data_IF_539292808587
#
_entry.id   IF_539292808587
#
_cell.length_a   1.000
_cell.length_b   1.000
_cell.length_c   1.000
_cell.angle_alpha   90.00
_cell.angle_beta   90.00
_cell.angle_gamma   90.00
#
_symmetry.space_group_name_H-M   'P 1'
#
loop_
_entity.id
_entity.type
_entity.pdbx_description
1 polymer ?
#
# COMPACT_ATOMS: atom_id res chain seq x y z
N UNK A 1 -6.80 12.02 -19.83
CA UNK A 1 -5.83 12.98 -20.69
C UNK A 1 -4.80 12.22 -21.49
N UNK A 2 -3.65 10.96 -20.89
CA UNK A 2 -3.28 10.48 -21.84
C UNK A 2 -3.99 9.06 -22.33
N UNK A 3 -4.73 8.72 -22.21
CA UNK A 3 -5.47 7.86 -22.41
C UNK A 3 -6.10 8.08 -24.53
N UNK A 4 -6.67 9.23 -23.91
CA UNK A 4 -7.11 9.66 -25.35
C UNK A 4 -6.10 10.75 -26.18
N UNK A 5 -4.95 10.88 -25.73
CA UNK A 5 -4.07 11.41 -26.62
C UNK A 5 -3.36 10.06 -27.40
N UNK A 6 -3.08 8.95 -26.64
CA UNK A 6 -2.58 7.67 -27.39
C UNK A 6 -4.22 7.07 -28.19
N UNK A 7 -5.08 7.33 -28.17
CA UNK A 7 -5.83 6.95 -29.40
C UNK A 7 -5.99 7.89 -30.46
N UNK A 8 -5.35 9.28 -30.49
CA UNK A 8 -5.32 10.23 -31.78
C UNK A 8 -3.98 10.13 -32.47
N UNK A 9 -2.92 9.10 -32.05
CA UNK A 9 -1.62 8.98 -32.88
C UNK A 9 -1.79 8.02 -33.90
N UNK A 10 -1.54 8.89 -34.80
CA UNK A 10 -1.74 8.39 -36.14
C UNK A 10 -0.44 7.59 -36.46
N UNK A 11 0.89 7.76 -35.71
CA UNK A 11 1.82 7.07 -35.82
C UNK A 11 1.90 5.74 -35.68
N UNK A 12 0.89 5.15 -35.34
CA UNK A 12 0.57 3.84 -34.62
C UNK A 12 -0.28 3.20 -35.39
N UNK A 13 -0.53 2.04 -35.47
CA UNK A 13 -1.75 0.52 -35.81
C UNK A 13 -2.88 0.82 -35.22
N UNK A 14 -4.07 0.74 -35.54
CA UNK A 14 -5.33 0.62 -34.22
C UNK A 14 -5.20 -0.25 -33.06
N UNK A 15 -4.60 -1.20 -33.45
CA UNK A 15 -4.23 -2.23 -32.09
C UNK A 15 -3.19 -2.26 -31.32
N UNK A 16 -1.99 -0.82 -31.84
CA UNK A 16 -0.76 -0.97 -30.85
C UNK A 16 -1.78 -0.04 -30.25
N UNK A 17 -2.33 1.28 -30.76
CA UNK A 17 -3.15 2.29 -29.47
C UNK A 17 -4.23 1.46 -28.54
N UNK A 18 -4.91 1.14 -29.23
CA UNK A 18 -6.04 -0.11 -28.48
C UNK A 18 -4.93 -0.69 -27.22
N UNK A 19 -4.14 -0.89 -27.42
CA UNK A 19 -3.10 -1.57 -26.30
C UNK A 19 -2.84 -0.67 -25.36
N UNK A 20 -2.06 -0.09 -25.91
CA UNK A 20 -1.34 1.21 -25.15
C UNK A 20 -2.39 1.98 -24.55
N UNK A 21 -3.45 2.28 -24.99
CA UNK A 21 -4.98 2.71 -23.93
C UNK A 21 -5.16 1.80 -23.23
N UNK A 22 -5.50 0.32 -23.28
CA UNK A 22 -5.95 -0.60 -21.91
C UNK A 22 -4.19 -0.69 -20.89
N UNK A 23 -3.29 -0.84 -21.67
CA UNK A 23 -1.97 -0.51 -20.55
C UNK A 23 -1.93 1.25 -19.62
N UNK A 24 -2.64 2.04 -20.16
CA UNK A 24 -2.75 3.24 -19.49
C UNK A 24 -3.78 3.37 -18.72
N UNK A 25 -4.24 2.45 -19.01
CA UNK A 25 -6.03 2.97 -17.73
C UNK A 25 -5.58 1.43 -16.73
N UNK A 26 -5.18 0.57 -17.08
CA UNK A 26 -4.02 -0.35 -16.19
C UNK A 26 -3.31 0.44 -15.38
N UNK A 27 -2.38 1.22 -15.85
CA UNK A 27 -1.56 1.88 -15.03
C UNK A 27 -2.22 2.40 -13.62
N UNK A 28 -3.22 2.88 -13.98
CA UNK A 28 -3.95 3.28 -12.67
C UNK A 28 -4.80 2.70 -11.69
N UNK A 29 -4.82 1.57 -12.07
CA UNK A 29 -5.53 0.17 -11.44
C UNK A 29 -4.69 -0.55 -10.86
N UNK A 30 -3.37 -0.28 -10.70
CA UNK A 30 -2.25 -1.61 -10.01
C UNK A 30 -1.96 -1.32 -8.65
N UNK A 31 -2.90 0.40 -8.11
CA UNK A 31 -2.26 0.65 -6.48
C UNK A 31 -3.96 0.37 -5.96
N UNK A 32 -3.79 -0.57 -5.03
CA UNK A 32 -4.73 0.15 -4.08
C UNK A 32 -4.24 0.60 -2.97
N UNK A 33 -5.82 1.34 -2.37
CA UNK A 33 -5.12 2.47 -1.39
C UNK A 33 -5.89 1.92 -0.09
N UNK A 34 -5.38 1.23 1.24
CA UNK A 34 -5.52 0.82 2.66
C UNK A 34 -5.39 2.05 3.20
N UNK A 35 -6.11 2.68 4.09
CA UNK A 35 -6.04 3.73 5.02
C UNK A 35 -6.61 2.62 6.36
N UNK A 36 -5.07 3.39 7.67
CA UNK A 36 -5.15 2.36 8.92
C UNK A 36 -5.08 3.79 9.79
N UNK A 37 -5.77 3.33 10.76
CA UNK A 37 -5.65 4.43 12.02
C UNK A 37 -5.44 3.80 13.48
N UNK A 38 -4.56 4.27 14.23
CA UNK A 38 -4.24 3.68 15.49
C UNK A 38 -4.02 4.87 16.46
N UNK A 39 -3.77 4.57 18.03
CA UNK A 39 -2.74 5.13 18.67
C UNK A 39 -1.61 4.28 19.45
N UNK A 40 -0.15 4.95 19.33
CA UNK A 40 0.38 4.77 20.03
C UNK A 40 1.18 5.20 21.15
N UNK A 41 1.53 4.48 22.85
CA UNK A 41 2.07 5.32 23.71
C UNK A 41 3.66 5.49 23.50
N UNK A 42 4.04 6.53 22.42
CA UNK A 42 4.89 7.26 22.35
C UNK A 42 4.89 8.22 21.93
N UNK A 43 5.82 9.70 21.79
CA UNK A 43 5.47 10.81 21.08
C UNK A 43 5.61 10.91 19.95
N UNK A 44 5.28 12.19 19.14
CA UNK A 44 5.71 12.17 18.15
C UNK A 44 7.02 12.70 17.67
N UNK A 45 7.65 12.99 18.45
CA UNK A 45 9.16 13.51 18.19
C UNK A 45 9.77 12.01 18.46
N UNK A 46 9.67 10.64 18.67
CA UNK A 46 9.91 9.82 19.14
C UNK A 46 10.01 8.71 17.66
N UNK A 47 8.69 8.80 17.38
CA UNK A 47 7.94 8.32 16.15
C UNK A 47 8.93 8.45 14.66
N UNK A 48 9.44 10.17 14.97
CA UNK A 48 10.04 10.91 13.91
C UNK A 48 11.65 11.15 14.26
N UNK A 49 12.22 10.28 15.46
CA UNK A 49 13.41 9.99 15.56
C UNK A 49 14.12 8.99 15.24
N UNK A 50 14.87 8.21 14.38
CA UNK A 50 15.34 7.51 13.61
C UNK A 50 16.38 7.93 12.70
N UNK A 51 17.32 7.01 12.38
CA UNK A 51 18.00 7.02 11.16
C UNK A 51 17.33 6.72 9.68
N UNK A 52 17.96 8.22 8.45
CA UNK A 52 17.98 8.10 7.49
C UNK A 52 16.38 9.07 7.36
N UNK A 53 15.69 9.81 7.99
CA UNK A 53 15.00 10.96 7.93
C UNK A 53 13.74 10.81 9.00
N UNK A 54 12.87 12.01 9.09
CA UNK A 54 11.82 12.22 10.15
C UNK A 54 10.77 10.80 9.67
N UNK A 55 10.68 9.72 10.61
CA UNK A 55 9.50 8.83 10.46
C UNK A 55 9.66 7.56 9.84
N UNK A 56 11.20 7.90 8.69
CA UNK A 56 11.39 6.65 7.67
C UNK A 56 11.55 5.49 8.38
N UNK A 57 12.01 5.27 9.99
CA UNK A 57 12.36 3.99 10.37
C UNK A 57 10.88 3.53 11.03
N UNK A 58 9.68 4.60 11.39
CA UNK A 58 8.56 4.03 11.77
C UNK A 58 7.50 3.69 10.14
N UNK A 59 7.93 4.36 9.22
CA UNK A 59 7.76 3.97 7.86
C UNK A 59 7.87 2.57 7.40
N UNK A 60 8.98 2.09 7.81
CA UNK A 60 9.70 0.84 7.25
C UNK A 60 9.30 -0.02 8.27
N UNK A 61 8.64 0.11 9.64
CA UNK A 61 7.79 -1.25 10.80
C UNK A 61 7.15 -0.80 10.05
N UNK A 62 6.12 0.19 9.65
CA UNK A 62 4.55 -0.47 8.98
C UNK A 62 4.49 -1.02 8.11
N UNK A 63 5.16 -0.83 7.00
CA UNK A 63 5.35 -1.48 5.61
C UNK A 63 5.59 -2.76 5.47
N UNK A 64 6.28 -3.18 6.58
CA UNK A 64 7.33 -4.34 6.92
C UNK A 64 5.83 -5.02 7.55
N UNK A 65 5.51 -4.67 8.61
CA UNK A 65 4.09 -5.18 9.77
C UNK A 65 3.09 -5.46 8.86
N UNK A 66 2.92 -4.64 7.55
CA UNK A 66 1.56 -4.74 7.07
C UNK A 66 2.06 -5.85 5.86
N UNK A 67 2.83 -5.65 4.74
CA UNK A 67 3.52 -6.76 4.36
C UNK A 67 3.44 -8.36 4.66
N UNK A 68 3.87 -8.41 5.44
CA UNK A 68 4.00 -9.69 7.08
C UNK A 68 2.67 -10.16 7.21
N UNK A 69 2.03 -9.24 7.81
CA UNK A 69 0.30 -9.68 8.19
C UNK A 69 -0.54 -10.04 7.15
N UNK A 70 -0.64 -9.36 6.10
CA UNK A 70 -1.22 -9.48 4.85
C UNK A 70 -0.85 -10.93 3.85
N UNK A 71 0.30 -11.44 4.42
CA UNK A 71 1.66 -12.10 3.09
C UNK A 71 1.43 -11.44 1.60
N UNK A 72 1.72 -10.26 1.84
CA UNK A 72 1.91 -9.66 0.52
C UNK A 72 2.39 -10.11 -0.60
N UNK A 73 3.61 -10.58 -0.36
CA UNK A 73 4.12 -11.11 -1.40
C UNK A 73 3.56 -12.39 -1.84
N UNK A 74 3.36 -13.77 -1.57
CA UNK A 74 2.38 -14.77 -1.61
C UNK A 74 1.23 -14.27 -2.51
N UNK A 75 0.66 -13.16 -2.31
CA UNK A 75 -0.54 -12.60 -2.51
C UNK A 75 -0.45 -11.64 -4.38
N UNK A 76 1.23 -11.14 -4.48
CA UNK A 76 2.07 -10.60 -5.35
C UNK A 76 1.90 -9.32 -5.60
N UNK A 77 2.11 -9.14 -4.37
CA UNK A 77 1.74 -6.98 -3.91
C UNK A 77 2.93 -6.90 -3.16
N UNK A 78 3.11 -5.42 -3.17
CA UNK A 78 3.81 -4.95 -2.34
C UNK A 78 3.60 -3.92 -1.61
N UNK A 79 3.75 -3.75 -0.28
CA UNK A 79 3.56 -2.54 0.42
C UNK A 79 4.42 -1.38 0.30
N UNK A 80 3.91 -0.35 -0.10
CA UNK A 80 4.01 1.18 0.22
C UNK A 80 3.71 2.43 1.69
N UNK A 81 4.22 2.76 2.05
CA UNK A 81 3.25 3.99 2.86
C UNK A 81 3.84 5.47 2.04
N UNK A 82 2.26 5.51 1.25
CA UNK A 82 1.95 6.23 0.55
C UNK A 82 1.89 7.92 1.56
N UNK A 83 1.40 7.61 2.31
CA UNK A 83 0.89 8.76 3.43
C UNK A 83 0.95 8.05 4.78
N UNK A 84 1.70 9.39 5.81
CA UNK A 84 1.85 9.19 7.64
C UNK A 84 1.57 10.60 8.07
N UNK A 85 0.39 10.75 8.71
CA UNK A 85 0.08 11.10 9.41
C UNK A 85 -0.01 11.20 11.06
N UNK A 86 0.64 12.66 11.74
CA UNK A 86 0.71 11.89 13.41
C UNK A 86 -0.55 13.02 13.91
N UNK A 87 -0.93 12.83 15.00
CA UNK A 87 -1.86 13.57 15.76
C UNK A 87 -1.37 13.47 16.97
N UNK A 88 -1.41 14.87 17.72
CA UNK A 88 -1.01 14.77 19.06
C UNK A 88 -2.59 14.29 19.68
N UNK A 89 -2.07 13.28 20.70
CA UNK A 89 -3.08 12.93 21.72
C UNK A 89 -2.39 13.24 22.38
N UNK A 90 -3.73 13.18 23.89
CA UNK A 90 -3.06 13.44 25.64
C UNK A 90 -2.28 12.00 26.44
N UNK A 91 -1.59 12.05 27.14
CA UNK A 91 -0.80 11.64 27.72
C UNK A 91 0.40 11.08 27.58
N UNK A 92 1.01 12.02 26.53
CA UNK A 92 2.45 11.05 25.52
C UNK A 92 2.43 10.06 24.46
N UNK A 93 1.02 10.22 24.37
CA UNK A 93 0.40 9.16 22.74
C UNK A 93 0.52 10.00 21.90
N UNK A 94 0.77 9.70 20.85
CA UNK A 94 0.15 10.10 19.38
C UNK A 94 -0.79 8.82 18.37
N UNK A 95 -1.48 9.96 17.90
CA UNK A 95 -2.43 9.32 16.61
C UNK A 95 -1.74 8.87 15.18
N UNK A 96 -1.55 7.88 14.46
CA UNK A 96 -1.03 7.69 13.81
C UNK A 96 -2.20 7.48 12.68
N UNK A 97 -2.35 8.27 11.13
CA UNK A 97 -3.10 7.61 10.26
C UNK A 97 -1.87 7.51 9.32
N UNK A 98 -2.20 6.23 8.83
CA UNK A 98 -1.31 5.82 7.74
C UNK A 98 -2.18 4.86 6.59
N UNK A 99 -1.69 5.69 5.20
CA UNK A 99 -2.14 5.23 3.64
C UNK A 99 -0.73 4.15 2.82
N UNK A 100 -1.43 3.11 3.10
CA UNK A 100 -0.57 1.95 2.23
C UNK A 100 -1.18 1.87 0.72
N UNK A 101 -0.17 2.16 -0.09
CA UNK A 101 -0.18 1.39 -1.50
C UNK A 101 0.21 0.00 -1.57
N UNK A 102 -0.63 -0.74 -2.22
CA UNK A 102 -0.50 -2.10 -2.48
C UNK A 102 -0.21 -1.95 -4.12
N UNK A 103 0.94 -2.48 -4.38
CA UNK A 103 1.63 -1.91 -5.64
C UNK A 103 1.37 -3.53 -5.95
N UNK A 104 0.82 -3.83 -7.47
CA UNK A 104 0.81 -5.21 -7.80
C UNK A 104 2.04 -5.86 -8.58
N UNK A 105 2.78 -6.89 -8.25
CA UNK A 105 4.63 -6.60 -8.74
C UNK A 105 3.86 -7.87 -10.27
N UNK A 106 3.08 -8.77 -10.07
CA UNK A 106 2.73 -9.50 -11.01
C UNK A 106 2.01 -8.71 -12.45
N UNK A 107 2.84 -9.10 -13.42
CA UNK A 107 2.24 -8.83 -14.91
C UNK A 107 1.00 -9.60 -15.33
N UNK A 108 -0.41 -8.53 -15.18
CA UNK A 108 -1.62 -9.01 -15.25
C UNK A 108 -1.88 -9.90 -16.83
N UNK A 109 -0.86 -10.49 -17.16
CA UNK A 109 -0.58 -11.81 -18.79
C UNK A 109 -1.22 -12.63 -18.00
N UNK A 110 -1.86 -13.46 -16.91
CA UNK A 110 -2.58 -14.73 -16.61
C UNK A 110 -3.54 -14.84 -15.43
N UNK A 111 -4.54 -13.62 -15.45
CA UNK A 111 -5.72 -13.49 -14.36
C UNK A 111 -6.09 -12.44 -14.54
N UNK A 112 -6.83 -12.00 -15.46
CA UNK A 112 -7.75 -10.55 -16.54
C UNK A 112 -8.77 -10.04 -14.89
N UNK A 113 -8.35 -10.25 -13.86
CA UNK A 113 -9.79 -9.50 -12.69
C UNK A 113 -9.23 -9.50 -11.49
N UNK A 114 -8.09 -7.54 -11.52
CA UNK A 114 -8.37 -6.95 -10.38
C UNK A 114 -9.12 -6.93 -9.62
N UNK A 115 -10.67 -7.02 -9.82
CA UNK A 115 -11.51 -7.28 -8.60
C UNK A 115 -11.47 -8.29 -7.85
N UNK A 116 -11.08 -9.34 -8.02
CA UNK A 116 -11.01 -10.69 -7.31
C UNK A 116 -9.43 -10.60 -6.67
N UNK A 117 -8.56 -10.02 -6.84
CA UNK A 117 -7.15 -9.76 -6.41
C UNK A 117 -7.64 -8.23 -5.42
N UNK A 118 -8.42 -7.37 -5.32
CA UNK A 118 -8.94 -6.47 -4.40
C UNK A 118 -10.01 -7.45 -3.13
N UNK A 119 -10.67 -8.57 -3.84
CA UNK A 119 -11.12 -9.32 -2.57
C UNK A 119 -10.11 -10.21 -2.04
N UNK A 120 -9.39 -10.61 -2.39
CA UNK A 120 -8.19 -11.72 -2.14
C UNK A 120 -7.52 -10.56 -0.68
N UNK A 121 -6.96 -9.13 -1.39
CA UNK A 121 -6.05 -8.46 -0.70
C UNK A 121 -7.05 -8.12 0.83
N UNK A 122 -8.53 -7.16 0.58
CA UNK A 122 -9.11 -7.28 1.57
C UNK A 122 -9.89 -8.16 2.29
N UNK A 123 -9.46 -9.52 2.06
CA UNK A 123 -10.11 -10.71 2.98
C UNK A 123 -8.98 -10.78 3.90
N UNK A 124 -7.51 -10.75 3.35
CA UNK A 124 -6.62 -10.65 4.09
C UNK A 124 -6.20 -10.08 5.25
N UNK A 125 -6.27 -8.77 4.75
CA UNK A 125 -6.79 -7.77 5.57
C UNK A 125 -7.67 -7.60 6.61
N UNK A 126 -8.88 -7.98 6.90
CA UNK A 126 -9.97 -8.23 7.60
C UNK A 126 -9.38 -9.28 8.42
N UNK A 127 -8.99 -10.41 8.00
CA UNK A 127 -8.64 -11.24 8.70
C UNK A 127 -7.51 -11.03 9.44
N UNK A 128 -6.50 -10.03 9.56
CA UNK A 128 -5.53 -10.00 10.03
C UNK A 128 -5.96 -8.92 11.07
N UNK A 129 -6.99 -8.32 10.82
CA UNK A 129 -7.59 -7.34 11.77
C UNK A 129 -8.15 -8.18 12.64
N UNK A 130 -8.96 -9.07 12.60
CA UNK A 130 -10.12 -9.80 13.68
C UNK A 130 -9.38 -10.39 14.15
N UNK A 131 -7.91 -11.49 13.70
CA UNK A 131 -7.31 -12.32 14.72
C UNK A 131 -6.05 -11.32 15.47
N UNK A 132 -5.98 -10.02 15.48
CA UNK A 132 -4.98 -9.43 15.91
C UNK A 132 -3.85 -9.52 15.43
N UNK A 133 -3.37 -10.03 14.18
CA UNK A 133 -2.45 -10.47 13.89
C UNK A 133 -1.56 -9.38 13.35
N UNK A 134 -2.27 -8.27 13.10
CA UNK A 134 -1.58 -6.75 12.39
C UNK A 134 -0.86 -6.50 13.46
N UNK A 135 -1.48 -6.51 14.82
CA UNK A 135 -0.65 -6.05 15.98
C UNK A 135 0.36 -6.42 15.78
N UNK A 136 0.47 -7.97 16.11
CA UNK A 136 1.83 -9.22 16.08
C UNK A 136 2.99 -8.71 14.94
N UNK A 137 2.27 -8.60 13.79
CA UNK A 137 3.43 -8.16 12.60
C UNK A 137 4.13 -7.05 12.97
N UNK A 138 3.45 -5.89 13.08
CA UNK A 138 4.11 -4.67 13.44
C UNK A 138 4.98 -4.61 14.56
N UNK A 139 4.81 -5.22 15.67
CA UNK A 139 5.27 -5.63 17.27
C UNK A 139 6.27 -6.36 16.68
N UNK A 140 6.70 -7.03 15.85
CA UNK A 140 7.68 -8.12 15.21
C UNK A 140 8.78 -7.32 14.19
N UNK A 141 8.02 -6.46 13.09
CA UNK A 141 9.09 -5.52 12.56
C UNK A 141 9.46 -4.47 13.36
N UNK A 142 9.01 -3.98 14.65
CA UNK A 142 9.72 -2.83 15.77
C UNK A 142 10.99 -3.55 16.39
N UNK A 143 11.05 -4.78 16.46
CA UNK A 143 12.21 -5.75 16.90
C UNK A 143 12.98 -6.26 15.73
N UNK A 144 12.98 -5.97 14.77
CA UNK A 144 14.06 -6.66 13.29
C UNK A 144 14.75 -5.37 12.75
#
# INVERSE_FOLDING_TARGET
>A
AMAASAREEKGWSANVRDRIVEEMLLMTKHVLEVEFMLTIGVTRSELESGHGGPGKAFRNVLSRGMSSAIRAEELGFSVETKMLTFTKVEGGSTGVSVVFNMVNRVPMLLDGNMENQSKKVNKAITRAMDNGDMALAMAASARG
#
